data_IF_211663632608
#
_entry.id   IF_211663632608
#
_cell.length_a   1.000
_cell.length_b   1.000
_cell.length_c   1.000
_cell.angle_alpha   90.00
_cell.angle_beta   90.00
_cell.angle_gamma   90.00
#
_symmetry.space_group_name_H-M   'P 1'
#
loop_
_entity.id
_entity.type
_entity.pdbx_description
1 polymer ?
#
# COMPACT_ATOMS: atom_id res chain seq x y z
N UNK A 1 12.81 5.19 -0.75
CA UNK A 1 11.40 4.71 -1.63
C UNK A 1 12.44 3.72 -2.42
N UNK A 2 11.31 2.37 -2.31
CA UNK A 2 11.70 1.44 -3.08
C UNK A 2 10.85 1.43 -4.21
N UNK A 3 11.84 0.90 -5.67
CA UNK A 3 11.38 0.87 -6.72
C UNK A 3 10.79 -0.63 -7.10
N UNK A 4 10.40 -0.69 -8.33
CA UNK A 4 9.78 -2.06 -8.49
C UNK A 4 10.56 -3.10 -7.89
N UNK A 5 11.79 -2.83 -8.46
CA UNK A 5 12.66 -4.22 -8.28
C UNK A 5 13.30 -4.57 -6.72
N UNK A 6 13.77 -3.56 -6.01
CA UNK A 6 13.11 -3.13 -4.24
C UNK A 6 11.34 -3.79 -3.49
N UNK A 7 10.83 -3.54 -4.09
CA UNK A 7 9.46 -4.15 -3.69
C UNK A 7 9.21 -5.77 -4.06
N UNK A 8 9.88 -6.20 -5.42
CA UNK A 8 10.23 -7.52 -5.46
C UNK A 8 10.97 -8.36 -4.50
N UNK A 9 12.21 -7.86 -4.00
CA UNK A 9 12.96 -8.50 -3.29
C UNK A 9 12.23 -8.66 -2.20
N UNK A 10 11.45 -7.38 -1.13
CA UNK A 10 10.57 -7.70 -0.26
C UNK A 10 9.62 -8.32 -0.15
N UNK A 11 8.59 -9.05 -1.72
CA UNK A 11 7.82 -9.94 -1.38
C UNK A 11 8.16 -10.71 -1.74
N UNK A 12 9.35 -11.09 -2.05
CA UNK A 12 9.87 -12.77 -2.10
C UNK A 12 9.87 -13.42 -0.91
N UNK A 13 10.63 -12.62 0.57
CA UNK A 13 11.11 -12.91 1.40
C UNK A 13 9.96 -12.72 2.07
N UNK A 14 8.58 -11.82 2.19
CA UNK A 14 7.43 -12.07 2.99
C UNK A 14 6.63 -13.41 1.87
N UNK A 15 6.86 -13.61 0.74
CA UNK A 15 6.50 -15.07 0.77
C UNK A 15 6.90 -15.88 1.13
N UNK A 16 8.30 -15.67 1.71
CA UNK A 16 9.21 -17.34 2.18
C UNK A 16 8.28 -17.24 3.35
N UNK A 17 8.53 -16.38 4.14
CA UNK A 17 8.17 -15.74 5.63
C UNK A 17 6.67 -16.73 5.76
N UNK A 18 6.06 -16.27 4.82
CA UNK A 18 4.58 -16.75 5.26
C UNK A 18 4.41 -18.42 4.33
N UNK A 19 5.21 -18.68 4.15
CA UNK A 19 4.94 -19.96 3.35
C UNK A 19 3.86 -20.27 2.08
N UNK A 20 4.31 -18.91 1.19
CA UNK A 20 3.07 -18.57 0.11
C UNK A 20 3.92 -19.44 -0.96
N UNK A 21 3.02 -20.43 -1.44
CA UNK A 21 3.09 -21.24 -2.84
C UNK A 21 3.28 -19.41 -4.15
N UNK A 22 4.64 -19.45 -4.36
CA UNK A 22 4.51 -18.27 -5.64
C UNK A 22 4.54 -18.92 -7.03
N UNK A 23 4.07 -20.22 -7.26
CA UNK A 23 3.94 -20.73 -8.49
C UNK A 23 2.23 -20.12 -8.49
N UNK A 24 1.50 -20.19 -7.57
CA UNK A 24 0.09 -20.19 -7.34
C UNK A 24 -0.17 -18.67 -7.48
N UNK A 25 0.44 -18.26 -6.31
CA UNK A 25 0.77 -16.61 -5.90
C UNK A 25 2.28 -16.05 -6.51
N UNK A 26 1.65 -15.53 -7.99
CA UNK A 26 3.18 -14.89 -7.90
C UNK A 26 3.54 -13.50 -7.56
N UNK A 27 4.71 -12.97 -7.27
CA UNK A 27 5.09 -11.97 -6.40
C UNK A 27 4.38 -10.64 -7.28
N UNK A 28 4.78 -10.41 -8.76
CA UNK A 28 3.77 -9.41 -9.13
C UNK A 28 2.21 -9.35 -9.30
N UNK A 29 1.63 -10.31 -8.71
CA UNK A 29 0.09 -10.55 -8.97
C UNK A 29 -0.02 -9.98 -7.71
N UNK A 30 0.52 -10.50 -6.42
CA UNK A 30 0.30 -9.61 -4.74
C UNK A 30 0.74 -8.76 -4.96
N UNK A 31 1.53 -7.76 -5.63
CA UNK A 31 2.38 -6.23 -5.59
C UNK A 31 0.81 -5.77 -6.29
N UNK A 32 0.66 -5.92 -7.29
CA UNK A 32 -0.72 -5.34 -7.87
C UNK A 32 -1.86 -5.27 -7.07
N UNK A 33 -2.15 -6.48 -6.60
CA UNK A 33 -3.50 -6.46 -5.58
C UNK A 33 -3.11 -5.45 -4.04
N UNK A 34 -2.24 -5.37 -3.76
CA UNK A 34 -1.53 -4.25 -2.65
C UNK A 34 -1.92 -2.65 -3.19
N UNK A 35 -1.26 -2.63 -4.48
CA UNK A 35 -1.34 -1.63 -4.91
C UNK A 35 -2.35 -1.12 -5.20
N UNK A 36 -3.71 -2.06 -6.14
CA UNK A 36 -4.95 -1.26 -6.25
C UNK A 36 -5.24 -1.13 -4.70
N UNK A 37 -5.22 -2.22 -3.90
CA UNK A 37 -5.51 -1.55 -2.49
C UNK A 37 -5.35 -0.51 -1.93
N UNK A 38 -3.94 -0.20 -2.05
CA UNK A 38 -3.47 1.17 -1.77
C UNK A 38 -4.24 2.31 -2.64
N UNK A 39 -4.36 2.44 -3.60
CA UNK A 39 -4.66 3.16 -4.61
C UNK A 39 -6.69 3.69 -4.37
N UNK A 40 -6.86 2.49 -3.80
CA UNK A 40 -8.32 2.65 -3.48
C UNK A 40 -8.58 3.09 -1.47
N UNK A 41 -7.47 3.31 -1.22
CA UNK A 41 -7.01 4.11 0.26
C UNK A 41 -7.78 2.88 1.08
N UNK A 42 -7.51 1.49 0.77
CA UNK A 42 -7.96 -0.41 1.77
C UNK A 42 -6.72 -0.56 2.62
N UNK A 43 -6.87 -0.52 3.46
CA UNK A 43 -5.78 -0.80 4.81
C UNK A 43 -6.03 -2.28 4.79
N UNK A 44 -4.72 -3.00 5.13
CA UNK A 44 -4.72 -4.34 5.08
C UNK A 44 -5.64 -5.35 6.00
N UNK A 45 -6.10 -4.21 6.97
CA UNK A 45 -6.85 -4.83 8.34
C UNK A 45 -8.66 -4.68 7.57
N UNK A 46 -9.12 -3.45 6.61
CA UNK A 46 -10.26 -3.34 6.01
C UNK A 46 -9.93 -4.27 4.53
N UNK A 47 -8.87 -4.70 3.96
CA UNK A 47 -8.89 -5.54 2.85
C UNK A 47 -9.38 -6.99 3.10
N UNK A 48 -8.96 -7.91 4.32
CA UNK A 48 -8.85 -8.88 5.26
C UNK A 48 -10.35 -8.65 5.63
N UNK A 49 -11.18 -7.54 6.19
CA UNK A 49 -12.82 -7.57 6.40
C UNK A 49 -13.54 -7.78 5.28
N UNK A 50 -12.86 -7.10 3.85
CA UNK A 50 -13.31 -7.02 2.75
C UNK A 50 -13.58 -8.96 2.03
N UNK A 51 -12.19 -9.33 2.46
CA UNK A 51 -12.34 -10.93 1.96
C UNK A 51 -13.33 -11.77 2.46
N UNK A 52 -14.04 -11.23 3.34
CA UNK A 52 -15.16 -12.38 4.01
C UNK A 52 -14.68 -13.65 3.92
N UNK A 53 -15.58 -14.50 3.09
CA UNK A 53 -15.32 -15.86 2.99
C UNK A 53 -14.42 -16.47 2.42
N UNK A 54 -13.65 -15.20 1.33
CA UNK A 54 -12.70 -15.78 0.15
C UNK A 54 -11.32 -16.22 0.59
N UNK A 55 -10.75 -17.57 0.31
CA UNK A 55 -9.34 -17.97 1.09
C UNK A 55 -8.69 -17.24 0.47
N UNK A 56 -8.77 -16.81 -1.07
CA UNK A 56 -7.68 -16.63 -1.92
C UNK A 56 -7.18 -14.45 -1.52
N UNK A 57 -8.42 -13.84 -1.01
CA UNK A 57 -8.72 -12.72 -0.93
C UNK A 57 -7.99 -12.73 0.44
N UNK A 58 -8.31 -13.54 1.64
CA UNK A 58 -7.64 -13.74 2.97
C UNK A 58 -6.07 -13.61 2.86
N UNK A 59 -5.48 -14.80 1.99
CA UNK A 59 -4.14 -14.67 1.98
C UNK A 59 -3.32 -13.56 1.57
N UNK A 60 -3.94 -12.88 0.67
CA UNK A 60 -3.64 -11.57 -0.12
C UNK A 60 -3.65 -10.90 1.14
N UNK A 61 -4.95 -10.58 2.23
CA UNK A 61 -4.71 -9.50 3.31
C UNK A 61 -3.63 -9.97 4.25
N UNK A 62 -2.96 -11.54 4.71
CA UNK A 62 -1.74 -11.64 5.08
C UNK A 62 -0.91 -11.21 4.68
N UNK A 63 -0.63 -11.11 3.09
CA UNK A 63 0.44 -11.36 2.55
C UNK A 63 1.17 -9.37 2.85
N UNK A 64 -0.47 -8.77 2.14
CA UNK A 64 -0.13 -7.44 2.35
C UNK A 64 -0.08 -6.76 3.79
N UNK A 65 -0.29 -7.29 4.74
CA UNK A 65 -0.37 -7.07 6.49
C UNK A 65 1.43 -6.96 6.65
N UNK A 66 1.73 -8.23 6.18
CA UNK A 66 3.49 -8.40 6.48
C UNK A 66 4.14 -7.38 5.61
N UNK A 67 3.55 -7.32 4.69
CA UNK A 67 4.23 -6.18 3.57
C UNK A 67 4.54 -5.29 3.98
N UNK A 68 3.61 -4.53 4.38
CA UNK A 68 3.51 -3.36 5.12
C UNK A 68 4.19 -3.01 6.67
N UNK A 69 4.31 -4.45 7.39
CA UNK A 69 4.80 -4.02 8.68
C UNK A 69 6.56 -3.97 8.22
N UNK A 70 7.17 -4.73 7.14
CA UNK A 70 8.64 -4.93 6.92
C UNK A 70 8.85 -3.69 6.17
N UNK A 71 8.09 -2.96 5.39
CA UNK A 71 8.48 -1.68 4.95
C UNK A 71 8.24 -1.00 5.97
N UNK A 72 7.47 -0.86 6.78
CA UNK A 72 7.68 -0.01 8.30
C UNK A 72 8.89 -0.12 8.96
N UNK A 73 9.45 -1.47 9.07
CA UNK A 73 10.70 -2.16 10.05
C UNK A 73 11.96 -0.95 9.35
N UNK A 74 11.97 -1.35 7.88
CA UNK A 74 12.93 -0.92 6.66
C UNK A 74 13.15 0.93 6.92
N UNK A 75 11.96 1.82 7.50
CA UNK A 75 11.99 2.87 7.21
C UNK A 75 11.67 2.87 5.75
N UNK A 76 11.05 2.25 4.79
CA UNK A 76 10.75 2.11 3.56
C UNK A 76 9.56 2.75 3.31
N UNK A 77 9.26 3.40 2.06
CA UNK A 77 8.01 3.78 1.14
C UNK A 77 8.43 3.17 -0.08
N UNK A 78 7.07 2.52 -0.44
CA UNK A 78 7.02 2.85 -2.40
C UNK A 78 6.20 3.84 -2.93
N UNK A 79 5.96 3.64 -4.12
CA UNK A 79 5.52 4.95 -4.67
C UNK A 79 3.78 5.14 -4.37
N UNK A 80 3.01 4.25 -4.03
CA UNK A 80 1.74 4.26 -3.66
C UNK A 80 1.74 4.80 -2.41
N UNK A 81 3.01 4.72 -1.39
CA UNK A 81 2.82 5.25 0.17
C UNK A 81 2.71 6.68 -0.15
N UNK A 82 3.48 6.78 -0.92
CA UNK A 82 3.75 8.32 -1.17
C UNK A 82 2.21 9.50 -0.68
N UNK A 83 1.26 8.81 -1.81
CA UNK A 83 -0.03 9.08 -1.79
C UNK A 83 -0.88 8.75 -0.29
N UNK A 84 -1.08 7.41 -0.24
CA UNK A 84 -1.70 7.19 1.06
C UNK A 84 -1.19 7.57 2.48
N UNK A 85 0.41 7.89 2.46
CA UNK A 85 1.18 8.27 3.84
C UNK A 85 0.83 9.38 4.41
N UNK A 86 0.31 10.72 2.88
CA UNK A 86 0.46 12.04 2.56
C UNK A 86 -0.72 11.99 3.04
N UNK A 87 -1.89 11.45 2.69
CA UNK A 87 -3.34 11.27 2.92
C UNK A 87 -4.03 11.18 4.56
N UNK A 88 -2.99 10.16 5.02
CA UNK A 88 -2.65 9.59 6.32
C UNK A 88 -2.55 11.22 7.57
N UNK A 89 -1.52 11.21 6.79
CA UNK A 89 -0.79 12.79 7.32
C UNK A 89 -1.51 13.62 7.59
N UNK A 90 -2.21 13.61 6.44
CA UNK A 90 -3.23 15.64 6.74
C UNK A 90 -4.74 15.07 7.81
N UNK A 91 -5.31 13.78 7.53
CA UNK A 91 -6.48 13.05 8.34
C UNK A 91 -6.20 13.15 9.88
N UNK A 92 -4.52 13.07 10.01
CA UNK A 92 -4.32 13.25 11.44
C UNK A 92 -3.86 14.21 12.11
N UNK A 93 -3.43 14.87 11.40
CA UNK A 93 -2.35 16.17 11.64
C UNK A 93 -3.16 17.34 10.58
N UNK A 94 -4.08 18.00 11.36
CA UNK A 94 -4.82 18.92 10.97
C UNK A 94 -3.64 20.04 10.65
N UNK A 95 -2.78 20.57 11.34
CA UNK A 95 -1.91 21.74 11.34
C UNK A 95 -0.97 21.59 10.41
N UNK A 96 -0.75 20.50 10.25
CA UNK A 96 0.03 20.40 8.56
C UNK A 96 -0.69 20.30 7.34
N UNK A 97 -1.89 19.86 7.54
CA UNK A 97 -2.95 19.97 6.12
C UNK A 97 -2.82 21.44 6.17
N UNK A 98 -3.22 21.93 7.35
CA UNK A 98 -3.72 23.80 7.25
C UNK A 98 -2.64 24.47 6.53
N UNK A 99 -1.17 24.14 7.03
CA UNK A 99 0.03 25.02 6.72
C UNK A 99 -0.20 24.42 5.09
N UNK A 100 -0.08 23.76 4.19
CA UNK A 100 -0.09 23.28 3.27
C UNK A 100 -1.45 23.92 2.03
N UNK A 101 -2.40 23.90 2.82
CA UNK A 101 -4.09 24.61 2.14
C UNK A 101 -3.81 26.20 2.30
N UNK A 102 -2.91 26.67 2.97
CA UNK A 102 -2.56 28.32 3.07
C UNK A 102 -1.25 28.71 2.23
N UNK A 103 -0.78 27.44 2.11
CA UNK A 103 0.52 27.39 0.70
C UNK A 103 -0.13 27.66 -0.65
N UNK A 104 -0.96 26.80 -1.18
CA UNK A 104 -1.58 26.32 -2.21
C UNK A 104 -3.14 26.66 -2.58
N UNK A 105 -3.33 28.22 -2.19
CA UNK A 105 -4.45 28.80 -2.37
C UNK A 105 -5.40 28.12 -3.71
N UNK A 106 -4.78 27.94 -4.81
CA UNK A 106 -5.64 27.92 -5.94
C UNK A 106 -4.54 26.44 -6.53
N UNK A 107 -5.29 25.22 -6.73
CA UNK A 107 -5.24 23.95 -7.41
C UNK A 107 -5.17 23.89 -8.71
N UNK A 108 -4.74 23.56 -9.21
CA UNK A 108 -4.94 22.93 -10.79
C UNK A 108 -4.54 21.14 -10.73
N UNK A 109 -5.28 21.01 -11.35
CA UNK A 109 -5.27 19.05 -11.25
C UNK A 109 -5.21 18.90 -13.00
N UNK A 110 -4.08 18.93 -13.97
CA UNK A 110 -4.37 18.68 -15.05
C UNK A 110 -4.72 16.74 -15.42
N UNK A 111 -4.80 16.61 -16.20
CA UNK A 111 -5.75 14.35 -16.40
C UNK A 111 -6.22 14.12 -15.46
N UNK A 112 -7.57 14.85 -14.99
CA UNK A 112 -8.19 14.59 -14.02
C UNK A 112 -9.10 13.42 -14.20
N UNK A 113 -8.86 12.66 -15.75
CA UNK A 113 -9.69 12.07 -15.88
C UNK A 113 -8.92 10.42 -15.34
N UNK A 114 -7.85 10.35 -15.63
CA UNK A 114 -6.93 9.37 -15.34
C UNK A 114 -6.84 8.56 -13.80
#
# INVERSE_FOLDING_TARGET
>A
IYDTDDQKILMKDVCKLLQIDTKIYKERMLLSAISRAKDEMISPEEFELQAGGDYHQKKIAEVYKEYEKQMKANNALDFDDLLVKTVQLFQTQPEVLKSYQERFRYIMVDEYQD
#
